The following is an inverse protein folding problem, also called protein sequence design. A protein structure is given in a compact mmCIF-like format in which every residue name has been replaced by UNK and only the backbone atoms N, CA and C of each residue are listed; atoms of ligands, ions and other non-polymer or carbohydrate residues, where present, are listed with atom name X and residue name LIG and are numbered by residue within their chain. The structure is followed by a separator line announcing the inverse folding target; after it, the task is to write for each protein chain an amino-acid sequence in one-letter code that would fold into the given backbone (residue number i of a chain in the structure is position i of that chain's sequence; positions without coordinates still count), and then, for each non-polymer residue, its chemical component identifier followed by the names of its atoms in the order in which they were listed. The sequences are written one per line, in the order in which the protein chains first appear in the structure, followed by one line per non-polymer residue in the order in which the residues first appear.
data_IF_350372272729
#
_entry.id   IF_350372272729
#
_cell.length_a   1.000
_cell.length_b   1.000
_cell.length_c   1.000
_cell.angle_alpha   90.00
_cell.angle_beta   90.00
_cell.angle_gamma   90.00
#
_symmetry.space_group_name_H-M   'P 1'
#
loop_
_entity.id
_entity.type
_entity.pdbx_description
1 polymer ?
#
# COMPACT_ATOMS: atom_id res chain seq x y z
N UNK A 1 19.64 -20.97 -9.46
CA UNK A 1 19.17 -20.07 -9.07
C UNK A 1 17.55 -19.32 -7.99
N UNK A 2 17.34 -19.84 -6.74
CA UNK A 2 18.08 -19.07 -5.88
C UNK A 2 17.38 -18.22 -5.19
N UNK A 3 15.81 -18.79 -4.47
CA UNK A 3 14.83 -18.55 -4.09
C UNK A 3 14.98 -18.87 -2.54
N UNK A 4 16.61 -18.18 -1.54
CA UNK A 4 16.26 -18.78 -0.39
C UNK A 4 15.71 -17.50 0.46
N UNK A 5 14.41 -17.97 1.10
CA UNK A 5 13.67 -17.20 1.55
C UNK A 5 14.44 -17.20 2.66
N UNK A 6 15.38 -15.71 3.27
CA UNK A 6 16.05 -15.84 4.80
C UNK A 6 14.32 -15.98 5.54
N UNK A 7 14.78 -16.18 7.20
CA UNK A 7 14.07 -16.48 7.91
C UNK A 7 13.56 -15.44 8.20
N UNK A 8 12.34 -14.96 7.67
CA UNK A 8 11.55 -13.58 7.75
C UNK A 8 10.61 -14.17 9.09
N UNK A 9 10.42 -12.44 10.18
CA UNK A 9 9.45 -12.96 10.54
C UNK A 9 8.20 -13.28 10.83
N UNK A 10 7.99 -12.46 9.49
CA UNK A 10 6.49 -12.37 8.39
C UNK A 10 6.56 -12.31 7.24
N UNK A 11 5.46 -13.07 6.24
CA UNK A 11 5.83 -13.14 5.12
C UNK A 11 5.41 -11.55 4.25
N UNK A 12 5.74 -10.82 5.02
CA UNK A 12 5.86 -9.17 3.98
C UNK A 12 6.64 -9.28 2.55
N UNK A 13 5.87 -9.23 1.78
CA UNK A 13 6.64 -9.06 0.16
C UNK A 13 7.83 -7.82 0.30
N UNK A 14 7.66 -6.22 0.92
CA UNK A 14 7.92 -5.32 1.39
C UNK A 14 9.18 -4.81 2.11
N UNK A 15 9.10 -6.40 3.10
CA UNK A 15 10.71 -6.09 4.03
C UNK A 15 11.57 -7.54 3.00
N UNK A 16 12.76 -6.55 2.64
CA UNK A 16 13.90 -7.25 1.72
C UNK A 16 14.71 -7.42 2.84
N UNK A 17 14.91 -7.20 3.92
CA UNK A 17 16.01 -7.38 5.11
C UNK A 17 15.15 -7.50 6.52
N UNK A 18 14.76 -8.75 6.86
CA UNK A 18 14.24 -8.93 8.34
C UNK A 18 15.37 -8.64 9.88
N UNK A 19 15.29 -7.63 10.27
CA UNK A 19 15.98 -7.32 11.26
C UNK A 19 15.07 -7.65 12.63
N UNK A 20 14.20 -8.29 12.55
CA UNK A 20 13.41 -8.58 14.17
C UNK A 20 12.84 -7.55 14.78
N UNK A 21 12.41 -6.71 13.73
CA UNK A 21 11.89 -5.13 14.74
C UNK A 21 10.11 -5.78 15.45
N UNK A 22 9.86 -4.80 16.18
CA UNK A 22 8.63 -4.90 17.25
C UNK A 22 7.37 -5.27 16.03
N UNK A 23 6.33 -5.34 16.91
CA UNK A 23 5.41 -5.54 15.84
C UNK A 23 4.69 -4.41 15.20
N UNK A 24 5.21 -3.71 15.66
CA UNK A 24 4.20 -1.86 15.12
C UNK A 24 4.96 -1.50 14.33
N UNK A 25 6.65 -1.83 14.09
CA UNK A 25 7.22 -1.63 12.60
C UNK A 25 6.76 -2.63 11.56
N UNK A 26 6.41 -3.60 12.03
CA UNK A 26 6.51 -4.94 10.96
C UNK A 26 4.29 -4.46 10.50
N UNK A 27 3.51 -3.77 10.79
CA UNK A 27 2.67 -3.23 10.31
C UNK A 27 2.69 -2.07 9.33
N UNK A 28 3.54 -1.33 9.20
CA UNK A 28 4.00 -0.73 8.16
C UNK A 28 4.12 -1.35 7.04
N UNK A 29 4.83 -2.74 7.25
CA UNK A 29 4.92 -3.59 5.98
C UNK A 29 4.04 -4.69 5.99
N UNK A 30 3.23 -4.89 6.76
CA UNK A 30 1.85 -5.77 6.97
C UNK A 30 0.59 -5.46 7.08
N UNK A 31 0.83 -3.69 7.20
CA UNK A 31 -0.85 -3.20 7.39
C UNK A 31 -1.89 -3.31 6.13
N UNK A 32 -2.95 -4.05 6.09
CA UNK A 32 -3.94 -4.47 5.69
C UNK A 32 -3.62 -3.30 4.50
N UNK A 33 -3.38 -4.25 3.15
CA UNK A 33 -3.65 -3.94 2.03
C UNK A 33 -2.38 -3.12 1.42
N UNK A 34 -1.33 -3.48 1.64
CA UNK A 34 -0.07 -3.52 0.24
C UNK A 34 -0.25 -4.17 -0.78
N UNK A 35 -1.65 -4.11 -1.49
CA UNK A 35 -1.64 -4.01 -2.52
C UNK A 35 -0.34 -3.63 -3.14
N UNK A 36 0.13 -4.26 -4.11
CA UNK A 36 0.90 -2.81 -4.99
C UNK A 36 -0.13 -1.88 -5.69
N UNK A 37 -0.35 -1.23 -4.45
CA UNK A 37 -1.27 0.40 -4.33
C UNK A 37 -0.78 0.90 -6.11
N UNK A 38 -1.80 0.51 -7.27
CA UNK A 38 -1.01 0.83 -8.71
C UNK A 38 -0.81 2.03 -8.60
N UNK A 39 0.74 2.53 -8.74
CA UNK A 39 1.11 4.08 -8.81
C UNK A 39 0.53 4.67 -9.98
N UNK A 40 -0.51 5.36 -9.48
CA UNK A 40 -1.64 5.97 -10.45
C UNK A 40 -0.66 6.91 -11.45
N UNK A 41 -0.52 6.46 -12.41
CA UNK A 41 0.11 7.70 -13.35
C UNK A 41 -0.21 9.24 -12.95
N UNK A 42 0.46 10.25 -13.75
CA UNK A 42 -0.11 11.64 -13.39
C UNK A 42 -1.60 11.76 -13.93
N UNK A 43 -1.99 10.98 -14.77
CA UNK A 43 -3.08 11.28 -15.69
C UNK A 43 -4.32 10.53 -14.76
N UNK A 44 -3.68 9.33 -14.21
CA UNK A 44 -4.92 8.76 -13.20
C UNK A 44 -5.37 9.41 -11.79
N UNK A 45 -3.79 10.21 -11.71
CA UNK A 45 -4.52 10.83 -9.95
C UNK A 45 -4.94 12.10 -10.71
N UNK A 46 -4.72 12.71 -11.53
CA UNK A 46 -5.69 13.74 -12.07
C UNK A 46 -7.09 13.90 -12.38
N UNK A 47 -7.40 12.52 -12.82
CA UNK A 47 -9.19 11.81 -13.05
C UNK A 47 -9.29 11.54 -11.67
N UNK A 48 -9.21 10.88 -10.71
CA UNK A 48 -9.00 10.39 -9.14
C UNK A 48 -9.59 11.73 -8.47
N UNK A 49 -9.13 12.90 -8.50
CA UNK A 49 -8.95 13.91 -7.98
C UNK A 49 -10.08 14.77 -8.70
N UNK A 50 -10.38 14.78 -9.74
CA UNK A 50 -11.31 15.42 -10.59
C UNK A 50 -12.65 15.10 -10.15
N UNK A 51 -12.35 13.56 -9.53
CA UNK A 51 -13.91 12.52 -9.84
C UNK A 51 -14.24 12.76 -8.49
N UNK A 52 -13.40 12.66 -7.06
CA UNK A 52 -13.69 13.31 -6.15
C UNK A 52 -14.44 14.34 -5.53
N UNK A 53 -14.09 15.33 -6.48
CA UNK A 53 -14.02 16.72 -5.79
C UNK A 53 -15.08 17.33 -6.77
N UNK A 54 -15.67 16.79 -7.93
CA UNK A 54 -17.06 16.92 -8.79
C UNK A 54 -18.12 17.55 -7.61
N UNK A 55 -18.93 18.61 -8.48
CA UNK A 55 -19.78 18.80 -6.94
C UNK A 55 -20.97 18.19 -6.61
N UNK A 56 -21.28 17.14 -7.98
CA UNK A 56 -22.19 16.04 -7.53
C UNK A 56 -22.30 14.90 -6.71
N UNK A 57 -20.53 14.45 -6.33
CA UNK A 57 -19.90 13.04 -5.99
C UNK A 57 -20.24 13.85 -4.36
N UNK A 58 -20.29 15.24 -3.58
CA UNK A 58 -20.78 15.92 -2.62
C UNK A 58 -21.99 16.10 -2.39
N UNK A 59 -22.56 15.54 -2.89
CA UNK A 59 -24.35 15.49 -3.16
C UNK A 59 -24.58 14.29 -1.75
N UNK A 60 -23.76 13.22 -2.62
CA UNK A 60 -24.76 12.08 -2.13
C UNK A 60 -24.01 11.18 -0.57
N UNK A 61 -22.69 12.33 -0.21
CA UNK A 61 -22.75 12.03 1.25
C UNK A 61 -23.43 12.58 2.32
N UNK A 62 -24.17 13.45 2.20
CA UNK A 62 -25.27 14.19 2.76
C UNK A 62 -27.08 13.95 3.46
#
# INVERSE_FOLDING_TARGET
MGDEVEAKKHPCPDCHFCQWCSDDRCRLCLGQGCPAGKKLSLQEQIELFESLNRPEAAREKR
#
